data_IF_121912260566
#
_entry.id   IF_121912260566
#
_cell.length_a   1.000
_cell.length_b   1.000
_cell.length_c   1.000
_cell.angle_alpha   90.00
_cell.angle_beta   90.00
_cell.angle_gamma   90.00
#
_symmetry.space_group_name_H-M   'P 1'
#
loop_
_entity.id
_entity.type
_entity.pdbx_description
1 polymer ?
#
# COMPACT_ATOMS: atom_id res chain seq x y z
N UNK A 1 18.63 -54.39 57.58
CA UNK A 1 19.59 -53.18 57.03
C UNK A 1 19.43 -53.13 55.99
N UNK A 2 19.21 -52.22 54.67
CA UNK A 2 18.80 -50.48 54.84
C UNK A 2 18.59 -50.25 53.51
N UNK A 3 17.18 -49.57 53.79
CA UNK A 3 17.08 -48.55 53.03
C UNK A 3 16.77 -48.58 51.17
N UNK A 4 15.58 -48.76 51.07
CA UNK A 4 15.21 -48.06 49.83
C UNK A 4 15.40 -46.48 49.58
N UNK A 5 15.81 -46.08 48.93
CA UNK A 5 16.30 -44.87 48.57
C UNK A 5 14.85 -44.13 47.83
N UNK A 6 13.69 -43.65 48.36
CA UNK A 6 12.92 -42.95 48.21
C UNK A 6 13.68 -41.79 47.33
N UNK A 7 14.06 -41.65 45.74
CA UNK A 7 13.98 -41.25 44.92
C UNK A 7 12.90 -39.97 44.55
N UNK A 8 12.61 -38.91 45.40
CA UNK A 8 11.10 -38.08 45.00
C UNK A 8 12.01 -37.71 43.55
N UNK A 9 10.97 -38.26 42.59
CA UNK A 9 10.26 -37.62 41.40
C UNK A 9 10.16 -36.48 41.68
N UNK A 10 11.44 -35.34 41.52
CA UNK A 10 10.52 -33.95 41.12
C UNK A 10 9.91 -33.71 39.58
N UNK A 11 8.57 -33.71 40.17
CA UNK A 11 8.07 -33.51 38.97
C UNK A 11 8.38 -31.76 38.18
N UNK A 12 8.87 -32.20 37.20
CA UNK A 12 9.22 -30.74 36.19
C UNK A 12 8.10 -30.10 36.19
N UNK A 13 8.02 -28.75 36.49
CA UNK A 13 6.84 -27.50 36.50
C UNK A 13 6.00 -27.39 35.05
N UNK A 14 4.95 -27.93 34.02
CA UNK A 14 4.49 -27.34 33.27
C UNK A 14 5.27 -26.54 32.53
N UNK A 15 6.06 -26.15 31.73
CA UNK A 15 6.93 -25.41 30.99
C UNK A 15 5.81 -24.77 29.91
N UNK A 16 4.71 -23.72 30.01
CA UNK A 16 4.00 -23.19 29.72
C UNK A 16 4.27 -21.65 28.83
N UNK A 17 5.82 -21.55 28.52
CA UNK A 17 6.64 -20.56 27.74
C UNK A 17 6.23 -20.43 26.44
N UNK A 18 6.28 -22.09 25.66
CA UNK A 18 6.00 -22.07 24.40
C UNK A 18 4.50 -21.43 23.87
N UNK A 19 3.71 -22.57 24.39
CA UNK A 19 1.75 -22.30 24.22
C UNK A 19 1.89 -20.55 24.35
N UNK A 20 2.53 -19.91 25.49
CA UNK A 20 2.18 -18.30 25.82
C UNK A 20 2.93 -17.78 24.54
N UNK A 21 4.10 -17.76 24.17
CA UNK A 21 4.47 -17.36 22.91
C UNK A 21 4.14 -17.72 21.82
N UNK A 22 3.39 -18.73 21.47
CA UNK A 22 2.41 -18.93 20.01
C UNK A 22 1.08 -18.59 19.93
N UNK A 23 0.46 -18.31 21.14
CA UNK A 23 -0.60 -17.57 21.27
C UNK A 23 -0.32 -16.21 20.98
N UNK A 24 0.67 -15.25 21.70
CA UNK A 24 0.86 -13.72 22.12
C UNK A 24 0.80 -13.76 20.10
N UNK A 25 1.89 -14.33 19.23
CA UNK A 25 2.17 -14.44 17.98
C UNK A 25 0.82 -13.91 16.84
N UNK A 26 -0.16 -15.47 17.20
CA UNK A 26 -1.44 -14.96 16.31
C UNK A 26 -2.07 -14.04 16.79
N UNK A 27 -2.39 -13.69 18.42
CA UNK A 27 -2.53 -12.49 18.75
C UNK A 27 -2.07 -11.22 18.18
N UNK A 28 -1.16 -11.02 17.83
CA UNK A 28 0.07 -10.26 17.21
C UNK A 28 -0.83 -10.21 15.72
N UNK A 29 -0.37 -10.67 15.23
CA UNK A 29 -1.13 -11.13 13.76
C UNK A 29 -2.55 -10.63 13.36
N UNK A 30 -3.09 -11.17 14.02
CA UNK A 30 -4.95 -10.84 14.40
C UNK A 30 -4.68 -9.25 14.66
N UNK A 31 -4.38 -8.67 15.63
CA UNK A 31 -3.84 -7.40 15.63
C UNK A 31 -3.53 -6.79 14.58
N UNK A 32 -2.36 -6.93 13.78
CA UNK A 32 -1.71 -6.06 13.07
C UNK A 32 -2.96 -6.13 11.89
N UNK A 33 -3.83 -6.98 11.15
CA UNK A 33 -4.57 -7.32 10.53
C UNK A 33 -5.50 -6.62 10.67
N UNK A 34 -6.51 -6.26 11.88
CA UNK A 34 -7.26 -6.03 12.19
C UNK A 34 -6.65 -4.24 11.81
N UNK A 35 -5.57 -3.81 12.47
CA UNK A 35 -4.71 -2.38 12.02
C UNK A 35 -5.24 -1.99 10.74
N UNK A 36 -4.86 -3.07 9.84
CA UNK A 36 -4.30 -3.16 8.40
C UNK A 36 -5.84 -2.54 7.52
N UNK A 37 -6.62 -3.33 7.85
CA UNK A 37 -8.49 -3.78 7.49
C UNK A 37 -8.92 -1.71 8.12
N UNK A 38 -8.49 -1.32 8.99
CA UNK A 38 -8.54 0.01 9.90
C UNK A 38 -8.36 0.79 8.90
N UNK A 39 -6.84 1.04 8.22
CA UNK A 39 -6.03 1.75 7.31
C UNK A 39 -6.45 1.51 5.90
N UNK A 40 -7.09 0.57 5.47
CA UNK A 40 -6.60 0.23 3.97
C UNK A 40 -7.41 1.11 2.97
N UNK A 41 -8.62 1.79 3.37
CA UNK A 41 -9.01 2.57 2.92
C UNK A 41 -7.94 3.69 2.63
N UNK A 42 -7.32 4.00 3.37
CA UNK A 42 -6.35 5.61 3.05
C UNK A 42 -5.28 5.07 2.55
N UNK A 43 -4.82 3.78 2.10
CA UNK A 43 -3.61 2.91 1.52
C UNK A 43 -4.50 2.57 -0.12
N UNK A 44 -5.51 2.10 -0.16
CA UNK A 44 -6.40 1.84 -1.44
C UNK A 44 -6.80 3.33 -1.88
N UNK A 45 -6.68 4.66 -1.38
CA UNK A 45 -7.53 5.84 -2.12
C UNK A 45 -6.20 6.46 -2.51
N UNK A 46 -4.67 6.03 -1.99
CA UNK A 46 -3.30 6.52 -2.62
C UNK A 46 -3.41 5.98 -3.63
N UNK A 47 -3.93 4.63 -3.89
CA UNK A 47 -3.84 3.20 -4.98
C UNK A 47 -4.24 4.13 -5.95
N UNK A 48 -5.55 4.42 -6.09
CA UNK A 48 -7.00 4.60 -6.90
C UNK A 48 -6.53 6.27 -7.34
N UNK A 49 -5.63 6.85 -7.06
CA UNK A 49 -5.09 8.11 -7.13
C UNK A 49 -4.00 8.39 -8.58
N UNK A 50 -3.43 7.13 -8.64
CA UNK A 50 -1.70 7.05 -8.88
C UNK A 50 -2.25 6.59 -10.80
N UNK A 51 -3.47 6.43 -11.32
CA UNK A 51 -4.03 6.10 -12.53
C UNK A 51 -3.85 7.23 -13.54
N UNK A 52 -2.23 7.72 -13.76
CA UNK A 52 -2.23 8.43 -14.88
C UNK A 52 -2.24 7.63 -16.46
N UNK A 53 -3.02 8.80 -17.22
CA UNK A 53 -3.55 8.06 -18.61
C UNK A 53 -3.46 10.32 -19.25
N UNK A 54 -2.08 9.27 -20.14
CA UNK A 54 -1.78 10.22 -21.39
C UNK A 54 -2.53 9.92 -22.48
N UNK A 55 -3.07 11.08 -23.03
CA UNK A 55 -3.54 11.44 -24.56
C UNK A 55 -2.37 12.02 -25.17
N UNK A 56 -2.14 11.47 -26.27
CA UNK A 56 -0.73 12.31 -27.29
C UNK A 56 -1.47 12.78 -28.32
N UNK A 57 -1.57 14.54 -28.41
CA UNK A 57 -2.62 14.93 -29.75
C UNK A 57 -1.35 14.94 -30.54
N UNK A 58 -1.59 14.46 -32.02
CA UNK A 58 -0.81 15.01 -33.07
C UNK A 58 -1.24 16.73 -32.87
N UNK A 59 -0.47 17.45 -33.67
CA UNK A 59 -0.28 18.99 -33.04
C UNK A 59 -1.93 19.34 -34.12
N UNK A 60 -2.70 19.39 -32.91
CA UNK A 60 -3.97 20.54 -33.90
C UNK A 60 -4.02 22.05 -32.90
N UNK A 61 -5.05 22.65 -33.45
CA UNK A 61 -4.77 23.95 -33.08
C UNK A 61 -5.37 24.29 -31.09
N UNK A 62 -4.61 25.68 -31.34
CA UNK A 62 -4.44 25.79 -29.98
C UNK A 62 -6.15 25.59 -28.98
N UNK A 63 -6.59 26.06 -30.19
CA UNK A 63 -8.27 26.45 -29.31
C UNK A 63 -9.18 24.69 -29.40
N UNK A 64 -8.80 23.82 -30.54
CA UNK A 64 -9.09 22.62 -30.44
C UNK A 64 -8.93 21.62 -28.86
N UNK A 65 -7.42 22.05 -28.43
CA UNK A 65 -7.04 21.46 -27.36
C UNK A 65 -7.40 22.00 -25.93
N UNK A 66 -8.05 23.32 -26.16
CA UNK A 66 -9.01 23.63 -24.72
C UNK A 66 -10.54 22.90 -24.94
N UNK A 67 -10.91 22.72 -25.68
CA UNK A 67 -12.19 22.18 -26.06
C UNK A 67 -12.00 20.72 -25.58
N UNK A 68 -10.52 19.93 -25.99
CA UNK A 68 -10.81 18.45 -25.57
C UNK A 68 -10.84 18.76 -24.05
N UNK A 69 -9.56 19.17 -23.67
CA UNK A 69 -9.59 19.58 -22.28
C UNK A 69 -10.68 19.68 -21.48
N UNK A 70 -11.93 20.60 -21.58
CA UNK A 70 -12.97 20.92 -21.23
C UNK A 70 -14.13 19.52 -21.30
N UNK A 71 -14.18 18.98 -22.11
CA UNK A 71 -14.49 17.96 -22.45
C UNK A 71 -14.08 16.59 -21.81
N UNK A 72 -12.95 16.21 -21.34
CA UNK A 72 -12.34 15.20 -20.79
C UNK A 72 -12.35 15.83 -19.24
N UNK A 73 -12.89 17.32 -18.71
CA UNK A 73 -12.77 17.64 -17.52
C UNK A 73 -14.01 17.27 -16.57
N UNK A 74 -15.39 17.51 -17.95
CA UNK A 74 -16.46 17.46 -17.44
C UNK A 74 -17.25 16.00 -17.74
N UNK A 75 -16.15 14.86 -17.55
CA UNK A 75 -16.67 13.39 -16.87
C UNK A 75 -16.43 13.12 -15.32
N UNK A 76 -17.14 11.88 -14.93
CA UNK A 76 -17.50 11.99 -13.70
C UNK A 76 -16.01 11.41 -13.37
N UNK A 77 -15.15 10.35 -14.11
CA UNK A 77 -14.03 9.75 -13.89
C UNK A 77 -12.99 10.71 -13.62
N UNK A 78 -12.73 12.16 -14.41
CA UNK A 78 -12.34 13.11 -15.10
C UNK A 78 -11.68 13.48 -13.33
N UNK A 79 -10.44 13.37 -12.14
CA UNK A 79 -10.36 14.33 -10.90
C UNK A 79 -8.89 14.91 -11.40
N UNK A 80 -8.52 15.29 -12.43
CA UNK A 80 -7.44 15.92 -12.88
C UNK A 80 -7.10 15.92 -14.13
N UNK A 81 -7.26 17.27 -14.96
CA UNK A 81 -6.69 16.74 -16.72
C UNK A 81 -6.06 18.07 -16.60
N UNK A 82 -4.88 18.22 -17.39
CA UNK A 82 -3.52 18.94 -16.97
C UNK A 82 -3.44 18.61 -18.68
N UNK A 83 -3.12 19.96 -19.32
CA UNK A 83 -2.59 20.05 -20.67
C UNK A 83 -0.77 20.36 -20.38
N UNK A 84 -0.33 19.25 -21.13
CA UNK A 84 1.05 19.55 -20.98
C UNK A 84 1.47 19.35 -22.61
N UNK A 85 2.38 21.00 -23.09
CA UNK A 85 2.46 21.37 -23.79
C UNK A 85 4.12 20.72 -24.49
N UNK A 86 4.48 20.95 -25.39
CA UNK A 86 6.07 20.07 -25.67
C UNK A 86 6.88 20.47 -25.24
N UNK A 87 7.49 21.51 -24.92
CA UNK A 87 8.47 22.44 -23.62
C UNK A 87 8.63 21.96 -22.24
N UNK A 88 7.25 21.08 -21.54
CA UNK A 88 7.10 21.21 -20.59
C UNK A 88 7.06 19.29 -20.83
N UNK A 89 6.72 18.87 -21.78
CA UNK A 89 7.04 17.11 -21.65
C UNK A 89 8.24 16.80 -22.04
N UNK A 90 9.16 17.80 -22.38
CA UNK A 90 10.44 18.01 -22.59
C UNK A 90 11.50 18.01 -21.25
N UNK A 91 10.84 18.89 -20.60
CA UNK A 91 11.28 18.73 -18.74
C UNK A 91 10.90 17.66 -17.94
N UNK A 92 9.62 17.13 -17.78
CA UNK A 92 9.57 15.99 -17.62
C UNK A 92 10.57 14.83 -17.83
N UNK A 93 10.51 14.67 -19.43
CA UNK A 93 11.16 13.76 -19.87
C UNK A 93 12.48 13.50 -18.95
N UNK A 94 13.12 14.94 -19.25
CA UNK A 94 14.98 14.60 -18.78
C UNK A 94 14.65 14.60 -17.41
N UNK A 95 13.79 14.71 -16.50
CA UNK A 95 13.86 14.99 -15.05
C UNK A 95 13.21 13.65 -14.61
N UNK A 96 12.35 12.74 -15.46
CA UNK A 96 12.20 11.34 -14.88
C UNK A 96 13.25 10.23 -15.55
N UNK A 97 13.93 10.94 -17.07
CA UNK A 97 15.21 10.22 -17.38
C UNK A 97 16.82 10.38 -16.58
N UNK A 98 16.88 11.77 -15.63
CA UNK A 98 18.30 12.00 -15.64
C UNK A 98 19.39 12.04 -16.37
N UNK A 99 18.67 12.79 -17.51
CA UNK A 99 19.73 13.83 -18.57
C UNK A 99 19.56 15.42 -18.35
#
# INVERSE_FOLDING_TARGET
MATEGKGGLKRSKPNYIYSIVGVSLVLLIMGIMGWFFLNFKQVASNFKEDIRLSAYLRTQNKDTIAQIQQYIASQPFAKNVTYVNKESAKEIWNKENNE
#
